data_IF_935812136668
#
_entry.id   IF_935812136668
#
_cell.length_a   1.000
_cell.length_b   1.000
_cell.length_c   1.000
_cell.angle_alpha   90.00
_cell.angle_beta   90.00
_cell.angle_gamma   90.00
#
_symmetry.space_group_name_H-M   'P 1'
#
loop_
_entity.id
_entity.type
_entity.pdbx_description
1 polymer ?
#
# COMPACT_ATOMS: atom_id res chain seq x y z
N UNK A 1 -22.80 -12.97 4.86
CA UNK A 1 -23.19 -11.82 4.69
C UNK A 1 -21.49 -11.53 3.89
N UNK A 2 -20.89 -11.66 4.62
CA UNK A 2 -19.20 -11.23 3.58
C UNK A 2 -19.52 -12.45 2.08
N UNK A 3 -19.44 -13.54 1.85
CA UNK A 3 -20.11 -14.40 0.85
C UNK A 3 -20.91 -13.81 -0.46
N UNK A 4 -22.34 -13.18 0.20
CA UNK A 4 -23.32 -12.65 -0.78
C UNK A 4 -22.63 -11.65 -1.12
N UNK A 5 -21.76 -10.21 -0.54
CA UNK A 5 -21.62 -9.52 -0.84
C UNK A 5 -20.43 -9.60 -1.78
N UNK A 6 -19.74 -10.33 -1.81
CA UNK A 6 -18.62 -10.55 -2.92
C UNK A 6 -19.34 -11.17 -4.26
N UNK A 7 -20.15 -11.81 -4.42
CA UNK A 7 -21.11 -12.25 -5.12
C UNK A 7 -22.18 -11.07 -5.97
N UNK A 8 -22.15 -10.27 -5.12
CA UNK A 8 -23.04 -9.27 -5.61
C UNK A 8 -21.65 -8.48 -6.57
N UNK A 9 -20.34 -8.07 -5.60
CA UNK A 9 -19.54 -7.77 -6.89
C UNK A 9 -19.13 -7.85 -7.90
N UNK A 10 -18.89 -9.55 -7.74
CA UNK A 10 -19.01 -10.44 -8.83
C UNK A 10 -19.57 -10.66 -10.23
N UNK A 11 -20.99 -10.14 -9.96
CA UNK A 11 -22.43 -9.73 -10.50
C UNK A 11 -22.14 -8.64 -10.98
N UNK A 12 -21.89 -7.23 -10.57
CA UNK A 12 -21.50 -5.86 -10.98
C UNK A 12 -20.30 -5.94 -11.94
N UNK A 13 -19.13 -6.96 -11.80
CA UNK A 13 -18.63 -6.91 -12.84
C UNK A 13 -18.82 -7.34 -13.86
N UNK A 14 -19.47 -8.57 -13.80
CA UNK A 14 -20.00 -9.09 -15.05
C UNK A 14 -20.73 -8.71 -15.82
N UNK A 15 -21.71 -7.00 -15.65
CA UNK A 15 -22.62 -6.30 -16.27
C UNK A 15 -21.82 -5.46 -16.63
N UNK A 16 -21.34 -4.89 -16.58
CA UNK A 16 -20.19 -3.83 -17.56
C UNK A 16 -18.79 -4.37 -18.33
N UNK A 17 -19.07 -3.79 -19.42
CA UNK A 17 -17.65 -4.08 -20.39
C UNK A 17 -16.87 -3.24 -20.31
N UNK A 18 -16.98 -2.21 -20.10
CA UNK A 18 -15.92 -0.85 -19.00
C UNK A 18 -15.65 -0.76 -18.21
N UNK A 19 -14.45 -1.16 -17.25
CA UNK A 19 -14.58 -1.50 -15.56
C UNK A 19 -12.85 -0.57 -15.56
N UNK A 20 -13.08 0.27 -14.81
CA UNK A 20 -11.77 1.19 -14.61
C UNK A 20 -11.45 0.62 -12.86
N UNK A 21 -9.99 0.23 -12.43
CA UNK A 21 -9.64 -0.27 -11.35
C UNK A 21 -8.52 1.08 -10.92
N UNK A 22 -8.81 1.64 -9.78
CA UNK A 22 -8.20 2.76 -9.52
C UNK A 22 -7.52 2.65 -7.54
N UNK A 23 -6.04 3.00 -7.54
CA UNK A 23 -5.64 3.04 -6.01
C UNK A 23 -5.33 4.21 -5.23
N UNK A 24 -4.81 4.06 -4.15
CA UNK A 24 -4.47 5.42 -3.31
C UNK A 24 -3.49 6.49 -3.91
N UNK A 25 -3.24 7.62 -3.41
CA UNK A 25 -2.26 8.77 -4.65
C UNK A 25 -0.70 8.00 -3.19
N UNK A 26 0.47 7.96 -3.84
CA UNK A 26 1.62 6.99 -3.21
C UNK A 26 1.47 6.12 -2.98
N UNK A 27 1.17 4.99 -3.72
CA UNK A 27 0.87 3.82 -3.70
C UNK A 27 2.14 2.89 -3.03
N UNK A 28 1.57 2.02 -2.33
CA UNK A 28 2.56 0.80 -1.90
C UNK A 28 2.57 -0.42 -2.82
N UNK A 29 3.19 -1.64 -2.47
CA UNK A 29 2.76 -3.01 -3.04
C UNK A 29 1.60 -3.82 -3.10
N UNK A 30 0.69 -3.29 -1.76
CA UNK A 30 -0.44 -3.75 -1.87
C UNK A 30 -1.72 -3.02 -3.03
N UNK A 31 -1.55 -1.89 -3.18
CA UNK A 31 -2.01 -0.96 -3.26
C UNK A 31 -2.12 -1.47 -5.15
N UNK A 32 -1.21 -1.57 -5.51
CA UNK A 32 -0.98 -1.98 -6.72
C UNK A 32 -1.00 -3.06 -7.22
N UNK A 33 -0.72 -4.04 -6.60
CA UNK A 33 -0.89 -5.80 -6.88
C UNK A 33 -2.23 -6.00 -6.74
N UNK A 34 -2.68 -5.44 -5.86
CA UNK A 34 -4.34 -5.38 -5.62
C UNK A 34 -5.31 -5.34 -7.34
N UNK A 35 -4.63 -3.88 -7.76
CA UNK A 35 -4.99 -3.15 -8.89
C UNK A 35 -5.20 -3.87 -9.91
N UNK A 36 -3.54 -4.33 -10.20
CA UNK A 36 -2.91 -5.16 -11.58
C UNK A 36 -3.89 -6.87 -11.08
N UNK A 37 -3.90 -6.99 -10.47
CA UNK A 37 -4.40 -8.91 -10.16
C UNK A 37 -5.80 -8.46 -10.20
N UNK A 38 -6.98 -7.60 -9.95
CA UNK A 38 -8.06 -7.63 -10.25
C UNK A 38 -8.04 -6.99 -11.93
N UNK A 39 -7.68 -6.37 -12.12
CA UNK A 39 -7.50 -6.31 -13.90
C UNK A 39 -7.23 -7.82 -14.96
N UNK A 40 -6.11 -8.23 -14.12
CA UNK A 40 -5.93 -9.33 -15.09
C UNK A 40 -6.76 -10.65 -15.01
N UNK A 41 -7.62 -10.42 -13.49
CA UNK A 41 -8.41 -11.53 -13.29
C UNK A 41 -9.63 -11.49 -14.32
N UNK A 42 -10.00 -10.48 -14.11
CA UNK A 42 -11.18 -9.78 -15.36
C UNK A 42 -10.93 -10.13 -16.56
N UNK A 43 -9.97 -9.73 -16.96
CA UNK A 43 -9.22 -9.92 -18.65
C UNK A 43 -9.23 -11.62 -18.74
N UNK A 44 -8.83 -11.94 -17.85
CA UNK A 44 -8.36 -13.85 -17.82
C UNK A 44 -10.18 -14.50 -17.93
N UNK A 45 -11.09 -13.69 -17.25
CA UNK A 45 -12.25 -14.63 -16.83
C UNK A 45 -13.18 -13.86 -17.96
N UNK A 46 -13.15 -12.82 -18.67
CA UNK A 46 -13.76 -12.07 -19.45
C UNK A 46 -13.02 -11.41 -20.98
N UNK A 47 -12.51 -12.20 -21.50
CA UNK A 47 -11.66 -11.40 -22.48
C UNK A 47 -11.64 -10.29 -23.02
N UNK A 48 -13.38 -10.01 -23.63
CA UNK A 48 -13.63 -9.15 -24.24
C UNK A 48 -14.18 -7.73 -23.57
N UNK A 49 -13.70 -7.95 -22.53
CA UNK A 49 -14.05 -6.90 -21.30
C UNK A 49 -12.65 -5.23 -21.53
N UNK A 50 -13.71 -4.33 -21.54
CA UNK A 50 -12.33 -3.25 -21.40
C UNK A 50 -11.96 -3.12 -19.84
N UNK A 51 -11.16 -3.62 -19.34
CA UNK A 51 -10.73 -3.19 -17.86
C UNK A 51 -9.00 -2.50 -17.95
N UNK A 52 -9.09 -1.58 -17.05
CA UNK A 52 -7.91 -0.81 -17.36
C UNK A 52 -7.89 -0.16 -15.23
N UNK A 53 -6.36 -0.25 -15.33
CA UNK A 53 -5.95 0.05 -14.17
C UNK A 53 -5.50 1.40 -14.15
N UNK A 54 -5.70 2.47 -13.22
CA UNK A 54 -4.91 3.80 -14.11
C UNK A 54 -4.36 4.37 -12.38
N UNK A 55 -3.41 5.26 -12.60
CA UNK A 55 -2.90 6.15 -11.78
C UNK A 55 -1.33 6.35 -12.05
N UNK A 56 -0.16 6.89 -10.90
CA UNK A 56 0.36 7.32 -11.16
C UNK A 56 1.26 6.44 -11.67
N UNK A 57 2.42 5.85 -12.63
CA UNK A 57 3.35 4.89 -12.45
C UNK A 57 4.40 5.31 -11.53
N UNK A 58 4.71 4.07 -10.83
CA UNK A 58 5.73 3.99 -9.68
C UNK A 58 6.70 2.77 -10.35
N UNK A 59 7.86 4.06 -10.43
CA UNK A 59 9.24 3.36 -11.10
C UNK A 59 9.93 1.84 -10.15
N UNK A 60 9.75 2.23 -9.14
CA UNK A 60 10.43 1.18 -7.98
C UNK A 60 9.01 -0.44 -8.02
N UNK A 61 7.90 -0.03 -8.40
CA UNK A 61 7.34 -1.20 -8.42
C UNK A 61 6.90 -1.93 -9.51
N UNK A 62 8.01 -1.75 -10.74
CA UNK A 62 7.36 -2.10 -12.17
C UNK A 62 7.56 -3.89 -12.08
N UNK A 63 8.38 -4.24 -11.16
CA UNK A 63 8.75 -5.38 -10.73
C UNK A 63 6.44 -6.23 -11.03
N UNK A 64 6.11 -5.84 -10.11
CA UNK A 64 4.89 -6.22 -10.15
C UNK A 64 4.29 -6.49 -11.26
N UNK A 65 4.09 -5.38 -11.93
CA UNK A 65 3.40 -5.06 -13.59
C UNK A 65 2.93 -3.72 -13.95
N UNK A 66 2.41 -3.44 -14.89
CA UNK A 66 2.24 -2.07 -15.76
C UNK A 66 0.63 -1.67 -15.43
N UNK A 67 0.80 -0.09 -15.06
CA UNK A 67 -0.36 0.20 -15.09
C UNK A 67 -0.79 0.84 -16.40
N UNK A 68 -2.43 0.94 -16.81
CA UNK A 68 -2.39 1.57 -18.33
C UNK A 68 -2.32 3.16 -18.40
N UNK A 69 -1.97 3.69 -19.28
CA UNK A 69 -2.18 5.18 -19.41
C UNK A 69 -3.66 5.33 -19.56
N UNK A 70 -3.93 6.82 -18.66
CA UNK A 70 -4.89 7.67 -18.84
C UNK A 70 -5.69 7.47 -20.30
N UNK A 71 -7.31 7.82 -20.26
CA UNK A 71 -7.66 8.02 -21.69
C UNK A 71 -8.74 9.03 -21.49
N UNK A 72 -9.89 9.29 -22.13
CA UNK A 72 -10.97 9.69 -21.47
C UNK A 72 -11.80 9.20 -21.52
N UNK A 73 -12.74 9.47 -20.26
CA UNK A 73 -13.34 8.13 -19.09
C UNK A 73 -14.44 8.51 -19.70
N UNK A 74 -15.45 6.90 -19.46
CA UNK A 74 -17.08 6.77 -19.78
C UNK A 74 -17.68 6.80 -18.60
N UNK A 75 -17.81 8.41 -18.24
CA UNK A 75 -18.94 8.29 -16.78
C UNK A 75 -19.92 7.44 -16.98
N UNK A 76 -20.71 7.34 -17.55
CA UNK A 76 -22.27 7.03 -17.90
C UNK A 76 -21.96 5.55 -17.53
N UNK A 77 -21.29 4.84 -18.40
CA UNK A 77 -21.22 3.45 -18.61
C UNK A 77 -20.33 2.42 -18.69
N UNK A 78 -18.85 3.28 -17.57
CA UNK A 78 -18.15 2.62 -17.19
C UNK A 78 -18.54 2.18 -15.37
N UNK A 79 -18.45 0.95 -14.82
CA UNK A 79 -17.80 0.52 -13.43
C UNK A 79 -16.45 1.08 -13.27
N UNK A 80 -16.66 1.72 -12.29
CA UNK A 80 -15.28 2.26 -11.24
C UNK A 80 -14.82 1.15 -9.70
N UNK A 81 -14.06 0.93 -9.25
CA UNK A 81 -13.54 -0.27 -8.63
C UNK A 81 -12.23 0.25 -8.02
N UNK A 82 -12.42 0.88 -6.60
CA UNK A 82 -11.35 1.59 -5.86
C UNK A 82 -10.87 0.65 -4.42
N UNK A 83 -9.77 0.20 -4.78
CA UNK A 83 -9.41 -0.87 -4.08
C UNK A 83 -7.92 -0.11 -2.87
N UNK A 84 -8.04 -0.75 -1.58
CA UNK A 84 -7.12 0.04 -1.05
C UNK A 84 -7.56 1.37 -0.85
N UNK A 85 -8.56 2.21 -0.37
CA UNK A 85 -8.61 3.72 -0.73
C UNK A 85 -9.74 3.85 1.02
N UNK A 86 -9.36 4.71 1.80
CA UNK A 86 -10.39 4.49 3.00
C UNK A 86 -11.13 5.50 2.38
N UNK A 87 -11.13 7.04 1.90
CA UNK A 87 -11.16 8.22 1.75
C UNK A 87 -11.17 8.57 0.02
N UNK A 88 -11.97 9.27 0.09
CA UNK A 88 -12.30 9.96 -1.47
C UNK A 88 -10.79 10.68 -2.36
N UNK A 89 -10.56 11.51 -0.86
CA UNK A 89 -8.66 11.98 -1.30
C UNK A 89 -7.89 11.93 -1.62
N UNK A 90 -8.17 10.34 -1.34
CA UNK A 90 -6.93 9.74 -2.00
C UNK A 90 -6.74 8.89 -2.86
N UNK A 91 -7.85 9.07 -3.80
CA UNK A 91 -7.87 8.29 -5.10
C UNK A 91 -7.10 9.16 -5.93
N UNK A 92 -6.20 7.98 -6.59
CA UNK A 92 -5.60 8.26 -8.04
C UNK A 92 -5.57 8.03 -9.09
N UNK A 93 -5.62 8.95 -9.89
CA UNK A 93 -5.81 9.63 -11.48
C UNK A 93 -7.29 9.57 -11.73
N UNK A 94 -8.34 9.45 -11.02
CA UNK A 94 -9.48 9.98 -11.31
C UNK A 94 -10.67 10.37 -10.32
N UNK A 95 -11.77 11.57 -10.89
CA UNK A 95 -12.56 11.73 -9.72
C UNK A 95 -13.97 10.91 -9.60
N UNK A 96 -13.81 9.92 -8.64
CA UNK A 96 -15.29 8.49 -8.26
C UNK A 96 -16.41 9.38 -8.51
N UNK A 97 -16.63 10.77 -8.04
CA UNK A 97 -18.15 11.49 -7.92
C UNK A 97 -18.38 11.50 -9.42
N UNK A 98 -18.06 11.73 -10.55
CA UNK A 98 -18.99 12.18 -11.69
C UNK A 98 -19.18 10.35 -12.19
N UNK A 99 -18.61 9.58 -11.68
CA UNK A 99 -19.37 7.92 -12.10
C UNK A 99 -20.40 7.19 -11.29
N UNK A 100 -21.39 6.82 -12.27
CA UNK A 100 -22.45 6.09 -11.29
C UNK A 100 -22.67 5.21 -10.61
N UNK A 101 -21.60 4.59 -11.40
CA UNK A 101 -20.83 3.05 -10.65
C UNK A 101 -20.06 3.24 -9.97
N UNK A 102 -19.88 2.97 -8.50
CA UNK A 102 -18.88 3.11 -7.61
C UNK A 102 -19.11 1.33 -7.06
N UNK A 103 -17.63 0.72 -6.68
CA UNK A 103 -17.54 0.08 -5.81
C UNK A 103 -16.53 -0.22 -5.34
N UNK A 104 -16.74 0.02 -3.91
CA UNK A 104 -15.16 0.10 -2.72
C UNK A 104 -14.53 -1.14 -2.19
N UNK A 105 -13.15 -1.66 -2.53
CA UNK A 105 -12.85 -2.75 -1.86
C UNK A 105 -12.01 -2.11 -0.60
N UNK A 106 -11.44 -2.60 0.38
CA UNK A 106 -10.19 -2.21 1.33
C UNK A 106 -10.31 -2.81 2.71
N UNK A 107 -9.43 -2.92 3.27
CA UNK A 107 -9.07 -3.43 4.45
C UNK A 107 -8.83 -2.06 5.62
N UNK A 108 -8.69 -1.08 5.57
CA UNK A 108 -8.74 -0.13 6.35
C UNK A 108 -9.51 0.16 7.10
N UNK A 109 -9.75 1.07 8.47
CA UNK A 109 -10.20 1.11 9.23
C UNK A 109 -11.40 2.33 8.57
N UNK A 110 -12.40 1.73 8.80
CA UNK A 110 -13.45 2.78 8.31
C UNK A 110 -13.40 4.20 8.34
N UNK A 111 -13.82 5.39 7.51
CA UNK A 111 -13.09 6.69 7.38
C UNK A 111 -14.71 7.12 6.83
N UNK A 112 -14.71 6.91 4.84
CA UNK A 112 -16.10 7.49 4.55
C UNK A 112 -16.48 6.55 3.70
N UNK A 113 -17.90 7.08 3.16
CA UNK A 113 -18.87 6.05 2.49
C UNK A 113 -18.59 6.47 1.40
N UNK A 114 -18.31 6.15 -0.17
CA UNK A 114 -18.55 7.01 -1.42
C UNK A 114 -18.90 6.09 -2.33
N UNK A 115 -18.76 4.61 -2.12
CA UNK A 115 -19.52 3.30 -3.27
C UNK A 115 -20.64 2.98 -3.23
N UNK A 116 -21.39 2.55 -4.22
CA UNK A 116 -22.58 2.10 -4.04
C UNK A 116 -22.40 0.67 -3.27
N UNK A 117 -21.64 0.02 -3.71
CA UNK A 117 -21.31 -1.12 -2.88
C UNK A 117 -19.89 -1.40 -2.13
N UNK A 118 -20.30 -1.33 -0.63
CA UNK A 118 -18.84 -1.28 -0.56
C UNK A 118 -18.51 -2.69 0.10
N UNK A 119 -17.07 -3.08 0.62
CA UNK A 119 -16.52 -3.92 1.18
C UNK A 119 -15.22 -3.70 2.03
N UNK A 120 -15.47 -3.67 3.05
CA UNK A 120 -14.36 -3.31 4.07
C UNK A 120 -14.23 -4.51 4.98
N UNK A 121 -13.17 -4.87 4.71
CA UNK A 121 -12.65 -6.01 5.72
C UNK A 121 -10.98 -5.60 7.21
N UNK A 122 -11.52 -5.06 8.26
CA UNK A 122 -10.30 -4.14 8.98
C UNK A 122 -9.33 -5.22 9.57
N UNK A 123 -10.11 -6.48 9.23
CA UNK A 123 -9.84 -8.10 9.72
C UNK A 123 -8.52 -8.72 8.77
N UNK A 124 -8.68 -8.26 7.46
CA UNK A 124 -8.09 -8.71 6.43
C UNK A 124 -6.58 -7.85 6.70
N UNK A 125 -5.89 -8.90 6.13
CA UNK A 125 -4.02 -8.41 6.11
C UNK A 125 -4.00 -7.41 5.29
N UNK A 126 -4.76 -7.00 3.69
CA UNK A 126 -4.34 -6.75 2.92
C UNK A 126 -5.57 -6.80 1.95
N UNK A 127 -5.89 -5.92 0.97
CA UNK A 127 -6.42 -5.62 0.06
C UNK A 127 -6.50 -6.89 -0.58
N UNK A 128 -5.01 -7.11 -1.12
CA UNK A 128 -5.37 -8.24 -1.61
C UNK A 128 -5.27 -9.80 -1.28
N UNK A 129 -5.43 -9.43 -0.05
CA UNK A 129 -6.32 -11.26 0.71
C UNK A 129 -7.75 -11.11 0.12
N UNK A 130 -8.43 -10.01 0.57
CA UNK A 130 -9.89 -9.91 0.62
C UNK A 130 -10.30 -10.11 -1.30
N UNK A 131 -9.21 -9.56 -2.02
CA UNK A 131 -9.23 -10.06 -3.53
C UNK A 131 -9.42 -11.98 -3.72
N UNK A 132 -8.25 -12.16 -3.06
CA UNK A 132 -7.67 -13.63 -3.50
C UNK A 132 -9.39 -14.30 -2.83
N UNK A 133 -10.26 -13.76 -1.57
CA UNK A 133 -11.08 -14.75 -1.13
C UNK A 133 -12.85 -13.77 -2.16
N UNK A 134 -12.64 -12.67 -3.18
CA UNK A 134 -12.75 -12.39 -3.83
C UNK A 134 -13.13 -13.71 -5.27
N UNK A 135 -11.89 -13.67 -5.51
CA UNK A 135 -11.98 -14.73 -6.93
C UNK A 135 -12.15 -16.14 -6.40
N UNK A 136 -11.61 -16.64 -5.11
CA UNK A 136 -12.12 -17.83 -4.63
C UNK A 136 -13.52 -18.25 -4.53
N UNK A 137 -13.79 -17.71 -4.04
CA UNK A 137 -16.00 -17.51 -3.88
C UNK A 137 -16.23 -17.12 -5.45
N UNK A 138 -15.99 -16.70 -6.36
CA UNK A 138 -16.62 -16.57 -7.60
C UNK A 138 -16.32 -17.32 -8.85
N UNK A 139 -16.51 -17.20 -9.80
CA UNK A 139 -15.86 -17.22 -10.93
C UNK A 139 -14.91 -17.01 -11.63
N UNK A 140 -13.97 -15.69 -10.99
CA UNK A 140 -12.95 -15.12 -11.70
C UNK A 140 -12.05 -16.28 -11.33
N UNK A 141 -11.13 -16.19 -12.57
CA UNK A 141 -10.12 -17.09 -13.07
C UNK A 141 -8.76 -16.46 -12.18
N UNK A 142 -8.06 -17.18 -12.10
CA UNK A 142 -6.91 -17.27 -11.61
C UNK A 142 -5.61 -17.76 -12.34
N UNK A 143 -4.55 -17.03 -12.72
CA UNK A 143 -2.91 -17.59 -13.35
C UNK A 143 -2.21 -17.99 -12.47
N UNK A 144 -0.71 -18.03 -12.81
CA UNK A 144 0.27 -18.07 -11.85
C UNK A 144 0.81 -16.27 -11.42
N UNK A 145 0.59 -15.95 -12.48
CA UNK A 145 0.96 -14.60 -12.50
C UNK A 145 0.31 -13.62 -11.52
N UNK A 146 -1.62 -14.10 -11.81
CA UNK A 146 -1.78 -13.23 -10.66
C UNK A 146 -1.65 -13.61 -9.74
N UNK A 147 -1.53 -15.21 -8.83
CA UNK A 147 -1.49 -15.29 -7.84
C UNK A 147 -0.10 -15.31 -7.20
N UNK A 148 0.75 -15.23 -7.96
CA UNK A 148 2.33 -14.16 -7.80
C UNK A 148 1.75 -12.45 -7.36
N UNK A 149 1.14 -11.78 -8.21
CA UNK A 149 0.19 -10.39 -8.25
C UNK A 149 0.11 -10.41 -6.39
N UNK A 150 -0.94 -11.31 -6.08
CA UNK A 150 -1.50 -10.95 -4.82
C UNK A 150 -0.64 -11.58 -3.90
N UNK A 151 -0.05 -12.77 -3.97
CA UNK A 151 1.11 -12.51 -3.26
C UNK A 151 2.40 -11.58 -2.65
N UNK A 152 2.74 -11.10 -3.86
CA UNK A 152 3.61 -9.69 -3.39
C UNK A 152 2.63 -8.24 -2.49
N UNK A 153 1.30 -8.51 -2.45
CA UNK A 153 0.55 -7.44 -1.73
C UNK A 153 0.96 -7.73 -0.39
N UNK A 154 -0.06 -9.18 -0.30
CA UNK A 154 0.10 -10.00 1.15
C UNK A 154 1.03 -10.10 2.22
N UNK A 155 2.31 -10.35 1.38
CA UNK A 155 3.92 -10.38 1.64
C UNK A 155 3.94 -8.91 2.61
N UNK A 156 4.19 -7.91 1.31
CA UNK A 156 4.45 -6.54 1.52
C UNK A 156 3.63 -6.01 2.83
N UNK A 157 2.11 -6.33 2.59
CA UNK A 157 1.43 -5.45 3.66
C UNK A 157 1.20 -5.95 4.94
N UNK A 158 1.33 -7.36 5.00
CA UNK A 158 1.56 -8.11 6.57
C UNK A 158 2.93 -7.74 7.04
N UNK A 159 3.80 -6.67 5.90
CA UNK A 159 5.04 -7.11 6.82
C UNK A 159 5.88 -8.54 6.95
N UNK A 160 5.59 -9.38 5.86
CA UNK A 160 6.02 -10.76 5.67
C UNK A 160 5.48 -11.54 7.02
N UNK A 161 4.07 -10.95 7.22
CA UNK A 161 3.07 -12.06 8.39
C UNK A 161 3.59 -11.65 9.89
N UNK A 162 4.00 -10.29 9.56
CA UNK A 162 4.52 -10.19 11.23
C UNK A 162 3.30 -8.92 11.49
N UNK A 163 2.39 -8.09 11.19
CA UNK A 163 1.80 -7.84 11.46
C UNK A 163 0.25 -8.40 12.00
N UNK A 164 -0.33 -7.42 13.35
CA UNK A 164 -1.91 -8.22 14.03
C UNK A 164 -2.86 -8.41 13.25
N UNK A 165 -3.05 -7.66 11.78
CA UNK A 165 -4.29 -8.78 11.06
C UNK A 165 -4.08 -10.17 11.00
N UNK A 166 -2.69 -10.48 11.20
CA UNK A 166 -2.19 -11.70 10.71
C UNK A 166 -2.73 -13.23 10.95
N UNK A 167 -3.32 -13.92 11.08
CA UNK A 167 -3.87 -15.16 12.02
C UNK A 167 -3.43 -16.71 11.13
N UNK A 168 -4.13 -17.68 11.65
CA UNK A 168 -3.83 -19.18 10.78
C UNK A 168 -4.70 -18.79 9.44
N UNK A 169 -5.98 -18.38 9.58
CA UNK A 169 -6.52 -18.49 8.43
C UNK A 169 -5.48 -18.34 6.84
N UNK A 170 -5.26 -16.91 7.36
CA UNK A 170 -4.25 -16.35 6.35
C UNK A 170 -3.37 -17.34 5.79
N UNK A 171 -2.61 -17.84 6.68
CA UNK A 171 -1.36 -19.11 6.26
C UNK A 171 -2.32 -20.11 5.49
N UNK A 172 -3.38 -20.69 5.72
CA UNK A 172 -4.18 -21.58 5.16
C UNK A 172 -4.59 -21.13 3.33
N UNK A 173 -5.10 -20.05 3.28
CA UNK A 173 -4.71 -19.09 2.25
C UNK A 173 -3.85 -19.30 1.25
N UNK A 174 -2.45 -18.86 1.89
CA UNK A 174 -1.69 -18.87 1.04
C UNK A 174 -0.79 -20.25 0.96
N UNK A 175 -0.93 -21.21 1.78
CA UNK A 175 -0.30 -22.03 1.64
C UNK A 175 -1.14 -22.64 0.55
N UNK A 176 -2.50 -22.84 0.44
CA UNK A 176 -2.99 -23.26 -0.75
C UNK A 176 -2.73 -22.64 -2.44
N UNK A 177 -2.53 -21.33 -2.22
CA UNK A 177 -1.92 -20.32 -3.18
C UNK A 177 -0.95 -20.72 -3.33
N UNK A 178 0.15 -21.11 -2.67
CA UNK A 178 1.65 -21.83 -3.09
C UNK A 178 1.12 -23.04 -3.70
N UNK A 179 1.16 -23.79 -3.33
CA UNK A 179 0.81 -24.96 -3.78
C UNK A 179 -0.38 -25.40 -4.93
N UNK A 180 -1.09 -24.48 -5.45
CA UNK A 180 -2.15 -24.62 -6.41
C UNK A 180 -1.32 -24.36 -7.77
N UNK A 181 -0.59 -23.11 -7.58
CA UNK A 181 -0.30 -22.63 -8.62
C UNK A 181 1.67 -22.75 -9.03
N UNK A 182 2.20 -23.21 -8.02
CA UNK A 182 3.30 -23.78 -7.41
C UNK A 182 4.44 -22.78 -7.53
N UNK A 183 3.82 -21.40 -6.67
CA UNK A 183 4.73 -20.18 -6.60
C UNK A 183 5.79 -20.43 -6.01
N UNK A 184 6.68 -19.66 -6.41
CA UNK A 184 8.24 -19.57 -5.72
C UNK A 184 8.69 -18.57 -4.95
N UNK A 185 7.95 -18.93 -3.62
CA UNK A 185 8.46 -17.90 -2.47
C UNK A 185 9.49 -17.43 -2.11
N UNK A 186 11.10 -17.73 -2.95
CA UNK A 186 12.72 -17.11 -2.88
C UNK A 186 12.13 -15.75 -3.73
N UNK A 187 12.12 -15.94 -5.30
CA UNK A 187 11.71 -15.08 -6.45
C UNK A 187 10.57 -14.15 -5.65
N UNK A 188 9.66 -14.25 -5.18
CA UNK A 188 8.76 -13.16 -4.44
C UNK A 188 9.38 -12.50 -3.71
N UNK A 189 9.90 -13.16 -2.36
CA UNK A 189 10.57 -12.26 -1.34
C UNK A 189 11.78 -11.52 -2.09
N UNK A 190 12.41 -12.20 -2.95
CA UNK A 190 13.81 -11.30 -3.35
C UNK A 190 13.40 -10.42 -4.49
N UNK A 191 12.45 -10.37 -5.26
CA UNK A 191 11.49 -9.15 -5.54
C UNK A 191 11.46 -7.97 -4.84
N UNK A 192 10.71 -8.31 -3.91
CA UNK A 192 10.26 -7.29 -2.72
C UNK A 192 11.39 -6.70 -1.91
N UNK A 193 11.93 -7.59 -1.71
CA UNK A 193 12.97 -7.25 -0.46
C UNK A 193 14.66 -7.01 -1.13
N UNK A 194 14.81 -7.44 -2.02
CA UNK A 194 16.30 -7.14 -2.39
C UNK A 194 16.51 -5.55 -2.62
N UNK A 195 17.78 -5.38 -1.88
CA UNK A 195 18.11 -3.90 -2.26
C UNK A 195 20.04 -3.82 -2.58
N UNK A 196 19.85 -2.61 -2.85
CA UNK A 196 21.20 -2.26 -3.95
C UNK A 196 21.84 -1.75 -2.55
N UNK A 197 23.43 -2.32 -2.55
CA UNK A 197 24.27 -1.84 -2.08
C UNK A 197 24.19 -0.68 -1.27
N UNK A 198 24.36 0.34 -2.39
CA UNK A 198 23.82 1.91 -1.94
C UNK A 198 22.64 2.06 -0.54
N UNK A 199 22.18 1.31 -0.70
CA UNK A 199 20.27 1.19 0.24
C UNK A 199 21.31 1.11 1.25
N UNK A 200 21.99 -0.58 1.47
CA UNK A 200 22.33 -1.16 2.89
C UNK A 200 23.24 -0.54 3.42
N UNK A 201 24.21 0.78 2.89
CA UNK A 201 25.29 1.40 3.32
C UNK A 201 24.66 2.61 4.07
N UNK A 202 23.68 2.89 3.69
CA UNK A 202 22.76 4.14 4.09
C UNK A 202 22.03 3.27 5.28
N UNK A 203 21.71 2.24 5.26
CA UNK A 203 20.79 1.75 6.72
C UNK A 203 22.27 1.61 7.73
N UNK A 204 23.00 1.24 7.32
CA UNK A 204 24.35 1.37 7.98
C UNK A 204 24.58 2.69 8.66
N UNK A 205 24.36 4.24 7.58
CA UNK A 205 24.96 4.93 8.31
C UNK A 205 23.72 5.56 9.37
N UNK A 206 22.30 5.22 9.10
CA UNK A 206 21.37 5.43 9.55
C UNK A 206 21.23 4.66 11.17
N UNK A 207 21.51 3.67 11.14
CA UNK A 207 21.70 2.94 12.17
C UNK A 207 23.15 3.49 13.37
N UNK A 208 23.94 3.90 12.81
CA UNK A 208 25.64 4.31 13.21
C UNK A 208 25.01 6.08 13.73
N UNK A 209 24.20 6.86 13.44
CA UNK A 209 24.04 8.10 13.73
C UNK A 209 22.82 8.88 13.83
N UNK A 210 21.58 7.16 14.38
CA UNK A 210 20.32 7.80 15.03
C UNK A 210 20.35 8.52 16.86
N UNK A 211 19.83 8.78 17.06
CA UNK A 211 19.87 9.89 18.29
C UNK A 211 18.24 9.03 18.85
N UNK A 212 18.89 8.51 19.97
CA UNK A 212 17.96 7.50 21.08
C UNK A 212 18.19 8.48 22.15
N UNK A 213 16.70 8.69 22.80
CA UNK A 213 16.59 9.46 23.79
C UNK A 213 16.42 8.00 25.42
N UNK A 214 16.92 8.66 26.51
CA UNK A 214 16.34 7.70 27.71
C UNK A 214 14.69 7.14 27.71
N UNK A 215 14.03 7.74 27.03
CA UNK A 215 12.46 7.12 26.76
C UNK A 215 12.32 6.35 25.62
N UNK A 216 12.80 5.85 24.90
CA UNK A 216 13.62 4.81 24.00
C UNK A 216 12.75 5.57 22.53
N UNK A 217 12.63 6.87 22.64
CA UNK A 217 12.45 7.67 21.67
C UNK A 217 13.74 7.50 20.20
N UNK A 218 13.49 7.33 19.21
CA UNK A 218 15.04 7.34 18.13
C UNK A 218 14.24 8.14 17.34
N UNK A 219 15.55 9.09 16.59
CA UNK A 219 15.06 9.89 15.57
C UNK A 219 16.83 10.19 14.53
N UNK A 220 16.31 10.04 13.40
CA UNK A 220 17.13 10.84 12.50
C UNK A 220 16.91 11.55 11.38
N UNK A 221 17.64 13.06 11.21
CA UNK A 221 17.13 13.85 10.05
C UNK A 221 18.28 13.40 9.21
N UNK A 222 17.88 13.56 7.97
CA UNK A 222 18.60 13.24 6.34
C UNK A 222 18.44 14.10 5.61
N UNK A 223 19.67 14.68 5.76
CA UNK A 223 20.12 15.83 4.63
C UNK A 223 20.14 15.45 3.46
N UNK A 224 19.71 15.94 2.17
CA UNK A 224 20.19 15.37 0.80
C UNK A 224 20.96 15.34 0.17
N UNK A 225 22.49 15.80 1.16
CA UNK A 225 23.62 15.96 0.96
C UNK A 225 24.21 14.49 1.25
N UNK A 226 23.87 13.88 2.51
CA UNK A 226 23.94 12.70 3.38
C UNK A 226 23.38 11.35 2.06
N UNK A 227 21.95 11.72 1.91
CA UNK A 227 21.48 10.79 1.25
C UNK A 227 21.96 10.46 -0.38
N UNK A 228 22.51 11.69 -0.94
CA UNK A 228 22.97 11.66 -2.40
C UNK A 228 24.05 11.42 -2.28
N UNK A 229 25.25 10.97 -1.30
CA UNK A 229 26.43 10.36 -1.03
C UNK A 229 26.59 9.21 -0.96
N UNK A 230 25.42 7.92 -0.69
CA UNK A 230 25.14 7.08 -0.71
C UNK A 230 24.66 6.71 -2.30
N UNK A 231 23.97 7.33 -3.05
CA UNK A 231 23.51 7.36 -4.32
C UNK A 231 22.59 6.45 -4.13
N UNK A 232 21.60 6.87 -3.16
CA UNK A 232 20.41 6.63 -2.70
C UNK A 232 19.12 8.08 -2.89
N UNK A 233 18.42 7.87 -3.03
CA UNK A 233 16.50 9.00 -2.81
C UNK A 233 16.63 9.13 -1.95
N UNK A 234 15.55 10.25 -1.62
CA UNK A 234 14.49 10.66 -0.37
C UNK A 234 13.70 9.72 0.59
N UNK A 235 13.20 9.13 -1.05
CA UNK A 235 11.88 8.10 -0.95
C UNK A 235 12.42 6.82 -0.61
N UNK A 236 13.78 6.72 -1.04
CA UNK A 236 14.25 5.34 -0.20
C UNK A 236 14.75 5.49 0.86
N UNK A 237 15.46 6.65 1.39
CA UNK A 237 16.12 7.22 2.85
C UNK A 237 14.19 6.68 3.94
N UNK A 238 13.43 7.75 3.18
CA UNK A 238 12.02 7.51 4.20
C UNK A 238 11.52 6.08 4.18
N UNK A 239 11.62 5.35 3.54
CA UNK A 239 11.03 4.02 3.80
C UNK A 239 11.68 2.80 4.35
N UNK A 240 12.86 3.03 4.59
CA UNK A 240 14.07 2.33 5.74
C UNK A 240 13.24 2.71 6.58
N UNK A 241 12.71 3.53 7.27
CA UNK A 241 12.01 3.69 8.51
C UNK A 241 11.37 1.97 9.32
N UNK A 242 11.04 1.32 8.26
CA UNK A 242 10.27 0.18 8.39
C UNK A 242 11.66 -1.16 9.17
N UNK A 243 12.64 -1.05 8.30
CA UNK A 243 13.44 -2.00 8.09
C UNK A 243 14.41 -1.69 10.14
N UNK A 244 14.02 -0.72 10.45
CA UNK A 244 14.38 -0.33 12.37
C UNK A 244 12.92 -0.74 12.88
N UNK A 245 12.28 -1.16 12.52
CA UNK A 245 11.41 -2.23 13.80
C UNK A 245 11.20 -2.84 14.88
N UNK A 246 12.52 -3.61 14.40
CA UNK A 246 12.78 -4.69 15.76
C UNK A 246 13.94 -4.42 16.51
N UNK A 247 14.16 -3.02 17.02
CA UNK A 247 15.57 -2.21 17.48
C UNK A 247 15.20 -1.97 18.94
N UNK A 248 15.58 -2.97 19.78
CA UNK A 248 14.94 -3.50 21.36
C UNK A 248 15.07 -1.80 21.84
N UNK A 249 15.73 -1.29 21.55
CA UNK A 249 15.89 0.36 22.38
C UNK A 249 14.64 1.40 22.12
N UNK A 250 13.84 1.10 20.31
CA UNK A 250 13.11 2.01 20.16
C UNK A 250 11.73 1.28 20.65
N UNK A 251 11.08 2.88 21.30
CA UNK A 251 9.11 2.20 21.54
C UNK A 251 8.52 3.24 20.20
N UNK A 252 9.05 4.43 19.90
CA UNK A 252 8.51 5.54 18.96
C UNK A 252 10.26 5.81 18.29
N UNK A 253 9.61 5.62 16.82
CA UNK A 253 11.13 6.12 16.12
C UNK A 253 10.69 6.92 14.68
N UNK A 254 11.38 8.07 14.10
CA UNK A 254 11.31 8.87 13.33
C UNK A 254 12.35 8.74 12.01
N UNK A 255 12.25 8.73 11.14
CA UNK A 255 12.74 9.82 10.02
C UNK A 255 12.16 11.03 9.50
N UNK A 256 13.32 12.28 9.32
CA UNK A 256 12.89 12.56 8.70
C UNK A 256 14.03 13.42 7.34
N UNK A 257 12.83 13.57 6.28
CA UNK A 257 13.99 13.71 5.08
C UNK A 257 13.45 14.73 4.19
N UNK A 258 14.25 15.89 3.62
CA UNK A 258 14.07 16.95 2.93
C UNK A 258 13.35 16.76 1.68
N UNK A 259 12.04 16.85 1.57
CA UNK A 259 11.79 17.21 -0.19
C UNK A 259 12.00 18.50 -0.90
N UNK A 260 13.20 18.45 -1.18
CA UNK A 260 13.66 19.95 -2.51
C UNK A 260 12.58 20.17 -2.64
N UNK A 261 11.63 19.08 -4.07
CA UNK A 261 10.31 19.68 -4.61
C UNK A 261 9.32 20.03 -3.83
N UNK A 262 9.08 20.39 -2.89
CA UNK A 262 7.72 20.90 -2.41
C UNK A 262 8.44 22.02 -1.08
N UNK A 263 9.97 21.53 -1.06
CA UNK A 263 10.60 22.90 0.00
C UNK A 263 10.02 22.41 1.36
N UNK A 264 10.09 21.79 1.90
CA UNK A 264 9.29 21.03 3.26
C UNK A 264 10.28 19.64 3.83
N UNK A 265 10.00 18.91 4.85
CA UNK A 265 10.34 18.28 5.66
C UNK A 265 9.27 16.91 5.80
N UNK A 266 9.68 15.43 5.34
CA UNK A 266 8.55 15.12 5.16
C UNK A 266 9.03 13.65 6.68
N UNK A 267 8.47 13.57 7.35
CA UNK A 267 8.45 12.65 8.75
C UNK A 267 7.84 11.47 8.95
N UNK A 268 8.40 10.11 8.73
CA UNK A 268 7.91 9.09 8.60
C UNK A 268 8.44 8.76 10.37
N UNK A 269 6.71 8.24 10.74
CA UNK A 269 6.77 7.81 12.46
C UNK A 269 6.24 6.55 12.50
N UNK A 270 7.26 5.75 13.34
CA UNK A 270 6.64 4.48 13.77
C UNK A 270 6.81 4.23 15.14
N UNK A 271 5.26 3.11 15.58
CA UNK A 271 5.60 3.42 16.97
C UNK A 271 5.44 1.54 17.75
N UNK A 272 5.95 0.91 18.62
CA UNK A 272 5.36 -0.36 19.05
C UNK A 272 4.38 0.07 20.36
N UNK A 273 3.68 1.16 20.68
CA UNK A 273 3.26 1.07 21.94
C UNK A 273 2.00 2.80 21.84
N UNK A 274 2.76 3.30 21.69
CA UNK A 274 2.10 4.86 21.39
C UNK A 274 0.85 4.93 20.49
N UNK A 275 0.42 5.74 20.38
CA UNK A 275 -0.75 6.32 19.03
C UNK A 275 0.04 7.39 18.77
N UNK A 276 0.30 7.15 17.26
CA UNK A 276 0.82 8.24 16.89
C UNK A 276 0.17 9.68 15.92
N UNK A 277 -0.61 8.52 15.18
CA UNK A 277 -1.78 9.66 14.11
C UNK A 277 -2.21 10.69 14.52
N UNK A 278 -2.40 10.89 15.84
CA UNK A 278 -2.87 11.77 16.33
C UNK A 278 -1.90 13.12 16.39
N UNK A 279 -1.11 12.97 16.81
CA UNK A 279 0.40 13.67 16.46
C UNK A 279 0.69 13.89 14.86
N UNK A 280 0.79 13.12 14.02
CA UNK A 280 0.93 13.34 12.63
C UNK A 280 -0.18 14.14 12.34
N UNK A 281 -1.36 13.89 12.78
CA UNK A 281 -2.59 14.75 12.63
C UNK A 281 -2.01 16.41 12.39
N UNK A 282 -1.54 16.95 13.67
CA UNK A 282 -1.42 18.73 14.07
C UNK A 282 -0.50 19.10 13.06
N UNK A 283 0.60 18.38 12.23
CA UNK A 283 1.56 18.28 11.51
C UNK A 283 1.66 18.17 10.32
N UNK A 284 0.09 18.43 9.42
CA UNK A 284 0.17 18.00 8.49
C UNK A 284 -0.05 16.68 7.70
N UNK A 285 -0.13 16.34 8.17
CA UNK A 285 -0.02 14.63 8.37
C UNK A 285 -1.04 13.42 8.56
N UNK A 286 -0.99 12.08 9.09
CA UNK A 286 -1.72 11.04 9.00
C UNK A 286 -1.71 10.04 9.08
N UNK A 287 -2.13 9.16 8.95
CA UNK A 287 -1.98 7.35 8.95
C UNK A 287 -2.47 6.38 9.86
N UNK A 288 -2.07 5.15 10.18
CA UNK A 288 -2.54 4.20 11.25
C UNK A 288 -2.10 4.66 12.71
N UNK A 289 -2.80 4.17 13.25
CA UNK A 289 -2.44 4.27 15.15
C UNK A 289 -0.48 3.79 15.08
N UNK A 290 0.31 3.36 14.58
CA UNK A 290 1.66 2.86 14.97
C UNK A 290 2.15 3.26 13.35
N UNK A 291 1.88 4.10 12.44
CA UNK A 291 2.12 3.88 11.39
C UNK A 291 2.01 4.94 10.60
N UNK A 292 2.49 6.58 10.69
CA UNK A 292 1.96 7.68 10.90
C UNK A 292 2.86 8.42 9.83
N UNK A 293 2.72 9.24 9.10
CA UNK A 293 3.19 10.82 8.15
C UNK A 293 3.50 11.62 8.43
N UNK A 294 4.10 12.88 8.50
CA UNK A 294 3.57 14.14 8.74
C UNK A 294 4.71 15.27 7.89
N UNK A 295 4.32 16.36 7.38
CA UNK A 295 4.90 17.02 7.42
C UNK A 295 5.33 18.35 8.03
N UNK A 296 6.38 18.87 8.15
CA UNK A 296 6.34 20.25 8.33
C UNK A 296 7.53 21.03 7.74
N UNK A 297 7.38 22.64 7.27
CA UNK A 297 8.08 23.23 6.77
C UNK A 297 9.31 23.85 7.08
N UNK A 298 9.27 24.17 8.62
CA UNK A 298 10.41 24.82 8.76
C UNK A 298 11.32 23.60 10.53
N UNK A 299 12.58 24.07 10.59
CA UNK A 299 13.07 22.97 11.84
C UNK A 299 12.57 23.62 13.01
N UNK A 300 11.93 24.71 13.12
CA UNK A 300 11.09 24.97 14.68
C UNK A 300 10.02 23.74 14.73
N UNK A 301 9.31 23.57 13.64
CA UNK A 301 8.19 22.59 13.53
C UNK A 301 8.44 21.50 14.06
N UNK A 302 9.89 21.10 13.55
CA UNK A 302 10.53 19.91 13.36
C UNK A 302 10.52 19.88 15.27
N UNK A 303 11.17 20.43 15.91
CA UNK A 303 12.17 20.48 16.63
C UNK A 303 10.68 20.34 17.95
N UNK A 304 9.30 20.92 17.57
CA UNK A 304 8.45 20.88 18.00
C UNK A 304 7.71 19.68 17.98
N UNK A 305 7.62 18.80 16.77
CA UNK A 305 7.14 17.64 16.75
C UNK A 305 8.29 16.54 17.82
N UNK A 306 9.58 16.76 17.87
CA UNK A 306 10.32 15.77 18.46
C UNK A 306 11.13 16.00 19.81
N UNK A 307 10.40 17.02 20.41
CA UNK A 307 10.20 17.33 21.80
C UNK A 307 9.27 17.02 22.52
#
# INVERSE_FOLDING_TARGET
MKKELLKKIYSEIKKYDLIYIVRHIGPDPDAISSQIALRDSIKYTFPDKKVYAFGASVSKFKYIGHIDKSMDYDYENALVITLDIPNKSRIDGLNVDKFKHVIKIDHHPFVENFGGIEYIDEKACSTCEILLDLINNTRLKMNESIARTLMIGIISDSNRFLFNPVNENIFFKVGNLVKKYKLNLQDIYSSIYMKPMSEVRLMGYIASNMKVTKNKFAYIILENDIVNSFNADASSASNMVNDFSNIDEFVVWLFVTYDAKNDLYKVNIRSRGPVINEIAAKYNGGGHKFSSGARVKTMSELDDLIL
#
